data_IF_177245006338
#
_entry.id   IF_177245006338
#
_cell.length_a   1.000
_cell.length_b   1.000
_cell.length_c   1.000
_cell.angle_alpha   90.00
_cell.angle_beta   90.00
_cell.angle_gamma   90.00
#
_symmetry.space_group_name_H-M   'P 1'
#
loop_
_entity.id
_entity.type
_entity.pdbx_description
1 polymer ?
#
# COMPACT_ATOMS: atom_id res chain seq x y z
N UNK A 1 -42.45 32.70 -27.16
CA UNK A 1 -42.10 30.90 -27.30
C UNK A 1 -40.60 30.84 -26.69
N UNK A 2 -40.26 30.74 -25.68
CA UNK A 2 -38.92 30.85 -24.94
C UNK A 2 -38.53 29.09 -24.80
N UNK A 3 -38.05 28.59 -25.23
CA UNK A 3 -37.42 27.67 -25.05
C UNK A 3 -35.91 27.55 -23.80
N UNK A 4 -36.84 27.00 -22.64
CA UNK A 4 -35.39 27.01 -21.64
C UNK A 4 -35.04 25.72 -22.03
N UNK A 5 -33.32 26.04 -22.24
CA UNK A 5 -32.28 24.89 -22.22
C UNK A 5 -31.99 24.80 -20.79
N UNK A 6 -32.71 23.70 -20.20
CA UNK A 6 -32.18 22.77 -19.10
C UNK A 6 -30.87 22.81 -18.93
N UNK A 7 -29.99 23.25 -18.05
CA UNK A 7 -28.81 22.98 -18.11
C UNK A 7 -28.61 21.41 -17.74
N UNK A 8 -27.73 20.68 -18.20
CA UNK A 8 -27.27 19.48 -17.91
C UNK A 8 -26.70 19.25 -16.17
N UNK A 9 -27.51 18.31 -15.87
CA UNK A 9 -27.08 17.69 -14.40
C UNK A 9 -25.56 18.15 -13.80
N UNK A 10 -25.58 19.21 -13.31
CA UNK A 10 -24.42 19.49 -12.05
C UNK A 10 -24.25 17.83 -10.95
N UNK A 11 -23.74 16.77 -11.74
CA UNK A 11 -22.99 15.98 -10.88
C UNK A 11 -22.56 16.80 -9.79
N UNK A 12 -23.39 16.37 -8.58
CA UNK A 12 -23.06 17.03 -7.58
C UNK A 12 -21.17 16.17 -7.17
N UNK A 13 -20.63 17.76 -6.86
CA UNK A 13 -19.56 16.90 -6.33
C UNK A 13 -19.32 16.14 -4.46
N UNK A 14 -19.58 15.69 -4.15
CA UNK A 14 -19.71 15.27 -2.63
C UNK A 14 -18.21 15.72 -2.08
N UNK A 15 -18.44 16.89 -1.69
CA UNK A 15 -17.30 17.40 -0.64
C UNK A 15 -17.24 16.70 0.24
N UNK A 16 -16.06 15.70 0.32
CA UNK A 16 -16.01 14.78 1.45
C UNK A 16 -15.53 15.82 2.64
N UNK A 17 -15.79 15.37 3.91
CA UNK A 17 -15.35 16.69 4.66
C UNK A 17 -13.77 15.98 4.84
N UNK A 18 -12.53 17.12 5.43
CA UNK A 18 -11.39 16.57 5.34
C UNK A 18 -11.16 15.23 6.57
N UNK A 19 -11.44 15.55 7.73
CA UNK A 19 -11.51 14.21 8.55
C UNK A 19 -12.08 13.08 7.72
N UNK A 20 -12.93 12.54 6.77
CA UNK A 20 -13.25 11.50 6.34
C UNK A 20 -11.99 11.38 5.46
N UNK A 21 -11.43 12.33 4.64
CA UNK A 21 -10.31 11.96 3.51
C UNK A 21 -8.97 10.97 4.71
N UNK A 22 -8.54 11.93 5.66
CA UNK A 22 -7.81 11.37 6.62
C UNK A 22 -7.88 9.83 7.33
N UNK A 23 -9.60 9.73 7.67
CA UNK A 23 -9.61 8.22 8.16
C UNK A 23 -9.59 7.44 6.78
N UNK A 24 -10.49 7.48 5.65
CA UNK A 24 -9.64 6.38 4.63
C UNK A 24 -8.40 6.46 4.22
N UNK A 25 -7.86 7.34 4.40
CA UNK A 25 -6.63 7.61 3.92
C UNK A 25 -5.53 6.58 5.55
N UNK A 26 -5.74 6.28 6.43
CA UNK A 26 -5.04 6.03 7.45
C UNK A 26 -5.69 4.48 7.79
N UNK A 27 -7.03 4.71 8.09
CA UNK A 27 -7.78 2.59 8.75
C UNK A 27 -7.15 1.94 7.84
N UNK A 28 -6.73 1.82 6.23
CA UNK A 28 -5.77 0.33 5.87
C UNK A 28 -4.58 -0.01 6.12
N UNK A 29 -3.60 1.15 6.49
CA UNK A 29 -2.33 1.12 7.22
C UNK A 29 -2.92 0.13 8.42
N UNK A 30 -3.53 0.50 9.13
CA UNK A 30 -3.74 -0.24 10.61
C UNK A 30 -4.35 -1.48 10.06
N UNK A 31 -5.42 -1.90 9.51
CA UNK A 31 -6.01 -2.80 9.32
C UNK A 31 -5.06 -3.91 8.47
N UNK A 32 -4.07 -3.23 7.68
CA UNK A 32 -2.77 -3.96 6.74
C UNK A 32 -1.59 -4.37 7.98
N UNK A 33 -1.51 -3.63 8.99
CA UNK A 33 -0.55 -4.04 9.97
C UNK A 33 -1.04 -5.18 11.11
N UNK A 34 -2.11 -5.01 11.45
CA UNK A 34 -3.40 -6.23 12.36
C UNK A 34 -3.08 -7.64 11.20
N UNK A 35 -3.66 -7.32 9.81
CA UNK A 35 -3.73 -8.59 8.85
C UNK A 35 -2.22 -9.43 8.51
N UNK A 36 -1.07 -8.57 8.39
CA UNK A 36 0.18 -8.95 8.83
C UNK A 36 0.42 -9.53 10.21
N UNK A 37 0.44 -9.10 11.28
CA UNK A 37 0.55 -10.20 12.43
C UNK A 37 0.37 -11.17 12.77
N UNK A 38 -1.55 -10.96 12.24
CA UNK A 38 -2.50 -12.78 11.95
C UNK A 38 -1.97 -13.57 11.31
N UNK A 39 -1.65 -13.13 9.65
CA UNK A 39 -1.00 -14.67 9.13
C UNK A 39 0.70 -14.80 9.37
N UNK A 40 1.62 -13.89 10.14
CA UNK A 40 2.88 -14.52 10.27
C UNK A 40 2.56 -15.00 11.57
N UNK A 41 1.68 -14.78 12.37
CA UNK A 41 1.09 -15.67 13.78
C UNK A 41 0.88 -17.20 13.38
N UNK A 42 -0.27 -17.11 12.35
CA UNK A 42 -0.87 -18.55 11.87
C UNK A 42 0.33 -19.31 11.09
N UNK A 43 1.30 -18.59 10.08
CA UNK A 43 2.40 -19.98 9.76
C UNK A 43 3.29 -20.65 10.81
N UNK A 44 3.45 -19.16 12.15
CA UNK A 44 5.01 -19.21 12.74
C UNK A 44 4.05 -20.83 14.15
N UNK A 45 2.94 -20.42 14.46
CA UNK A 45 2.42 -21.24 15.78
C UNK A 45 1.43 -22.42 15.56
N UNK A 46 0.76 -22.13 13.73
CA UNK A 46 -0.31 -23.32 13.93
C UNK A 46 0.32 -24.38 12.38
N UNK A 47 1.69 -23.97 12.35
CA UNK A 47 2.44 -24.50 10.91
C UNK A 47 1.22 -25.07 9.52
N UNK A 48 0.65 -23.69 9.70
CA UNK A 48 -0.77 -23.82 8.78
C UNK A 48 -0.42 -23.58 7.25
N UNK A 49 -1.54 -24.33 6.52
CA UNK A 49 -0.95 -25.24 5.52
C UNK A 49 -0.65 -23.70 3.81
N UNK A 50 -0.19 -23.78 3.05
CA UNK A 50 0.07 -23.03 2.45
C UNK A 50 -0.62 -21.98 1.67
N UNK A 51 -1.53 -21.56 2.17
CA UNK A 51 -2.66 -20.74 2.29
C UNK A 51 -2.56 -19.67 3.08
N UNK A 52 -1.63 -19.64 4.43
CA UNK A 52 -1.10 -18.60 5.00
C UNK A 52 -0.39 -18.21 4.71
N UNK A 53 0.81 -18.88 4.22
CA UNK A 53 2.19 -18.58 3.82
C UNK A 53 1.74 -17.45 2.42
N UNK A 54 1.49 -18.07 1.60
CA UNK A 54 0.43 -17.18 0.74
C UNK A 54 0.30 -15.32 0.98
N UNK A 55 -0.92 -15.65 2.14
CA UNK A 55 -1.43 -14.25 2.42
C UNK A 55 -0.27 -13.53 2.75
N UNK A 56 0.71 -14.20 4.25
CA UNK A 56 1.64 -13.49 5.08
C UNK A 56 2.58 -12.80 3.94
N UNK A 57 2.78 -13.61 2.81
CA UNK A 57 3.50 -13.09 1.60
C UNK A 57 3.28 -12.05 0.91
N UNK A 58 1.76 -12.22 0.60
CA UNK A 58 1.05 -10.86 -0.02
C UNK A 58 0.56 -9.61 0.78
N UNK A 59 0.71 -9.80 2.07
CA UNK A 59 0.45 -8.61 2.87
C UNK A 59 1.03 -7.96 3.41
N UNK A 60 2.74 -8.75 3.02
CA UNK A 60 4.48 -8.39 3.68
C UNK A 60 4.35 -8.02 2.28
N UNK A 61 4.04 -7.40 1.16
CA UNK A 61 4.73 -7.11 -0.54
C UNK A 61 4.75 -5.80 0.03
N UNK A 62 6.33 -5.02 -0.55
CA UNK A 62 6.64 -3.83 -0.69
C UNK A 62 5.74 -3.29 -1.98
N UNK A 63 5.25 -3.96 -2.60
CA UNK A 63 3.95 -3.24 -3.40
C UNK A 63 3.06 -3.08 -2.82
N UNK A 64 2.45 -3.93 -2.13
CA UNK A 64 1.04 -3.56 -1.09
C UNK A 64 1.30 -2.41 -0.60
N UNK A 65 2.59 -2.23 0.55
CA UNK A 65 3.04 -0.78 1.07
C UNK A 65 3.08 -0.05 0.26
N UNK A 66 3.80 0.60 -0.62
CA UNK A 66 4.16 1.05 -1.54
C UNK A 66 2.54 1.49 -2.23
N UNK A 67 1.46 0.73 -2.24
CA UNK A 67 0.19 0.99 -2.99
C UNK A 67 -0.85 1.98 -1.84
N UNK A 68 -0.51 1.33 -0.45
CA UNK A 68 -1.37 2.13 0.19
C UNK A 68 -0.69 3.66 0.64
N UNK A 69 0.93 3.69 0.25
CA UNK A 69 1.86 4.76 0.78
C UNK A 69 0.87 5.77 -0.42
N UNK A 70 0.76 5.46 -1.85
CA UNK A 70 0.27 5.88 -2.89
C UNK A 70 -1.41 6.03 -2.85
N UNK A 71 -1.59 5.54 -2.28
CA UNK A 71 -3.70 5.53 -2.03
C UNK A 71 -3.81 6.64 -1.26
N UNK A 72 -3.06 6.47 0.06
CA UNK A 72 -2.77 7.50 1.52
C UNK A 72 -2.71 9.36 0.37
N UNK A 73 -1.93 9.41 -0.14
CA UNK A 73 -1.31 10.49 -1.24
C UNK A 73 -2.42 10.98 -2.33
N UNK A 74 -2.97 9.89 -2.95
CA UNK A 74 -4.17 10.31 -4.08
C UNK A 74 -5.11 10.70 -3.71
N UNK A 75 -6.09 10.15 -2.17
CA UNK A 75 -6.83 10.71 -1.36
C UNK A 75 -6.58 12.26 -0.67
N UNK A 76 -5.36 12.83 -0.26
CA UNK A 76 -4.91 13.59 0.37
C UNK A 76 -4.69 14.76 -0.58
N UNK A 77 -4.65 15.05 -1.47
CA UNK A 77 -4.76 15.17 -2.48
C UNK A 77 -3.34 16.74 -2.94
N UNK A 78 -3.27 17.41 -1.78
CA UNK A 78 -1.86 18.52 -1.70
C UNK A 78 -0.31 17.64 -1.33
N UNK A 79 0.61 18.45 -1.54
CA UNK A 79 1.54 17.70 -1.73
C UNK A 79 1.98 17.42 0.06
N UNK A 80 2.16 18.24 1.03
CA UNK A 80 2.69 18.24 2.19
C UNK A 80 1.16 17.21 2.93
N UNK A 81 0.02 17.13 2.79
CA UNK A 81 -1.06 16.23 3.59
C UNK A 81 -0.72 15.38 3.00
N UNK A 82 -0.55 14.57 1.37
CA UNK A 82 -0.03 13.39 0.94
C UNK A 82 1.40 12.87 1.56
N UNK A 83 2.25 13.34 1.55
CA UNK A 83 3.51 12.98 2.43
C UNK A 83 3.40 12.39 3.56
N UNK A 84 2.78 13.63 4.52
CA UNK A 84 2.32 13.34 5.71
C UNK A 84 1.06 11.83 5.98
N UNK A 85 0.69 11.90 5.12
CA UNK A 85 -0.68 10.63 5.30
C UNK A 85 0.03 9.17 4.87
N UNK A 86 0.76 9.56 4.05
CA UNK A 86 1.51 8.07 3.51
C UNK A 86 2.37 8.03 4.51
N UNK A 87 3.32 8.78 5.24
CA UNK A 87 3.97 8.62 6.26
C UNK A 87 3.25 7.54 7.44
N UNK A 88 2.25 8.22 7.80
CA UNK A 88 1.25 8.03 9.12
C UNK A 88 0.63 6.44 8.46
N UNK A 89 0.37 6.46 7.49
CA UNK A 89 -0.14 5.09 6.88
C UNK A 89 0.22 4.07 7.22
N UNK A 90 1.96 3.97 6.96
CA UNK A 90 2.38 3.42 7.03
C UNK A 90 3.29 3.23 8.64
N UNK A 91 3.09 4.17 8.62
CA UNK A 91 3.50 4.13 10.36
C UNK A 91 2.43 3.49 11.13
N UNK A 92 0.86 3.19 10.48
CA UNK A 92 0.14 2.46 11.61
C UNK A 92 -0.07 1.24 11.06
N UNK A 93 0.69 0.57 10.01
CA UNK A 93 0.87 -0.68 9.74
C UNK A 93 1.85 -1.30 10.63
N UNK A 94 2.84 -0.97 10.96
CA UNK A 94 3.80 -0.78 12.14
C UNK A 94 3.59 -0.49 13.12
N UNK A 95 2.58 -0.07 13.52
CA UNK A 95 1.91 0.08 15.20
C UNK A 95 0.42 -1.03 14.74
N UNK A 96 -0.01 -1.50 13.95
CA UNK A 96 -0.79 -2.76 14.10
C UNK A 96 -0.16 -3.59 13.94
N UNK A 97 0.73 -3.62 13.51
CA UNK A 97 1.21 -5.13 13.66
C UNK A 97 2.30 -5.68 14.95
N UNK A 98 2.99 -4.37 15.76
CA UNK A 98 3.01 -4.38 16.70
C UNK A 98 2.20 -4.29 18.28
N UNK A 99 0.86 -3.42 18.02
CA UNK A 99 0.08 -3.60 18.55
C UNK A 99 -0.76 -4.88 18.97
N UNK A 100 -1.12 -5.40 17.88
CA UNK A 100 -1.62 -6.80 17.63
C UNK A 100 -0.39 -8.03 18.91
N UNK A 101 0.35 -7.96 18.21
CA UNK A 101 1.77 -9.15 18.90
C UNK A 101 1.87 -8.32 20.04
N UNK A 102 1.53 -7.36 20.62
CA UNK A 102 2.04 -6.91 22.00
C UNK A 102 0.78 -6.90 22.89
N UNK A 103 -0.96 -6.91 22.93
CA UNK A 103 -1.79 -6.68 23.38
C UNK A 103 -2.40 -8.46 22.98
N UNK A 104 -2.62 -9.07 21.66
CA UNK A 104 -3.52 -10.18 21.57
C UNK A 104 -2.58 -11.45 21.34
N UNK A 105 -1.28 -11.52 21.31
CA UNK A 105 -0.20 -12.43 21.41
C UNK A 105 0.73 -12.95 22.34
N UNK A 106 0.45 -12.04 23.20
CA UNK A 106 1.29 -12.07 24.72
C UNK A 106 2.80 -12.21 24.33
N UNK A 107 3.46 -11.64 23.01
CA UNK A 107 4.60 -11.81 22.38
C UNK A 107 5.56 -10.36 22.74
N UNK A 108 4.88 -10.26 23.24
CA UNK A 108 5.78 -8.60 24.11
C UNK A 108 7.24 -8.62 24.12
N UNK A 109 7.69 -9.98 24.62
CA UNK A 109 9.46 -9.62 24.55
C UNK A 109 10.23 -9.73 23.19
N UNK A 110 9.73 -10.44 22.60
CA UNK A 110 9.93 -11.21 21.47
C UNK A 110 10.77 -9.75 20.44
N UNK A 111 9.43 -8.85 20.42
CA UNK A 111 9.40 -7.61 19.27
C UNK A 111 10.03 -6.42 20.08
N UNK A 112 9.71 -6.11 21.15
CA UNK A 112 10.66 -4.61 21.62
C UNK A 112 12.47 -5.10 21.49
N UNK A 113 12.99 -5.95 21.33
CA UNK A 113 14.74 -6.25 21.31
C UNK A 113 14.56 -6.00 19.63
N UNK A 114 13.76 -6.58 18.94
CA UNK A 114 14.04 -6.47 17.38
C UNK A 114 13.65 -5.18 16.80
N UNK A 115 12.68 -4.51 17.65
CA UNK A 115 12.23 -3.42 17.18
C UNK A 115 13.49 -1.94 17.57
N UNK A 116 13.96 -2.35 18.37
CA UNK A 116 14.91 -1.65 19.18
C UNK A 116 16.38 -1.47 18.46
N UNK A 117 16.55 -2.49 17.77
CA UNK A 117 17.98 -2.33 17.02
C UNK A 117 17.93 -2.06 15.57
N UNK A 118 16.51 -2.05 15.03
CA UNK A 118 15.85 -1.49 13.62
C UNK A 118 15.22 -0.77 13.47
N UNK A 119 14.47 -0.29 14.37
CA UNK A 119 13.68 0.60 14.51
C UNK A 119 13.90 1.92 13.73
N UNK A 120 14.79 2.64 14.10
CA UNK A 120 15.84 3.66 13.67
C UNK A 120 15.46 4.09 12.12
N UNK A 121 16.14 2.74 11.11
CA UNK A 121 16.42 2.33 9.95
C UNK A 121 15.04 2.19 9.51
N UNK A 122 14.52 1.04 10.24
CA UNK A 122 13.21 0.97 9.64
C UNK A 122 12.21 2.13 9.47
N UNK A 123 12.19 2.91 10.85
CA UNK A 123 11.21 4.33 10.77
C UNK A 123 11.78 5.34 9.71
N UNK A 124 13.13 5.62 9.43
CA UNK A 124 13.89 5.93 8.77
C UNK A 124 13.09 6.22 6.95
N UNK A 125 13.39 4.43 6.96
CA UNK A 125 12.84 4.04 5.87
C UNK A 125 11.57 4.54 5.54
N UNK A 126 10.47 4.10 6.17
CA UNK A 126 9.38 4.11 6.47
C UNK A 126 8.81 5.67 6.26
N UNK A 127 9.29 6.83 6.87
CA UNK A 127 8.93 8.34 6.45
C UNK A 127 9.48 8.64 5.07
N UNK A 128 11.11 7.95 4.83
CA UNK A 128 11.76 8.73 3.36
C UNK A 128 10.78 7.85 2.03
N UNK A 129 10.56 7.07 2.21
CA UNK A 129 9.61 5.64 1.38
C UNK A 129 8.19 5.96 1.17
N UNK A 130 7.86 6.66 2.75
CA UNK A 130 6.47 7.08 2.53
C UNK A 130 5.97 8.71 1.90
N UNK A 131 6.54 9.18 2.41
CA UNK A 131 6.77 10.79 2.40
C UNK A 131 6.80 10.64 0.21
N UNK A 132 7.97 10.50 -0.39
CA UNK A 132 7.55 10.35 -1.49
C UNK A 132 6.65 9.25 -2.35
N UNK A 133 6.05 8.39 -1.58
CA UNK A 133 5.23 7.93 -2.61
C UNK A 133 3.80 8.38 -2.41
N UNK A 134 4.21 9.02 -1.15
CA UNK A 134 2.66 9.82 -1.06
C UNK A 134 2.55 11.10 -2.28
N UNK A 135 3.77 11.50 -2.16
CA UNK A 135 4.11 12.67 -3.40
C UNK A 135 3.87 12.24 -4.88
N UNK A 136 3.82 10.95 -4.89
CA UNK A 136 3.84 10.48 -6.45
C UNK A 136 2.00 9.93 -6.24
N UNK A 137 1.39 9.39 -5.36
CA UNK A 137 -0.14 9.38 -5.36
C UNK A 137 -0.61 11.12 -5.40
N UNK A 138 -0.65 11.96 -4.97
CA UNK A 138 -0.45 13.48 -4.99
C UNK A 138 -0.74 13.80 -6.64
N UNK A 139 0.68 13.35 -7.44
CA UNK A 139 0.50 13.59 -8.74
C UNK A 139 0.04 12.68 -9.60
N UNK A 140 -0.19 11.67 -9.13
CA UNK A 140 -1.20 10.33 -10.34
C UNK A 140 -2.38 11.22 -10.74
N UNK A 141 -2.89 12.20 -10.10
CA UNK A 141 -4.52 12.92 -10.07
C UNK A 141 -3.88 13.90 -11.45
N UNK A 142 -2.46 14.62 -11.54
CA UNK A 142 -2.51 15.53 -12.62
C UNK A 142 -2.44 15.23 -14.16
N UNK A 143 -3.39 15.49 -14.77
CA UNK A 143 -3.25 14.85 -16.44
C UNK A 143 -1.82 15.16 -17.20
N UNK A 144 -1.84 14.82 -17.99
CA UNK A 144 -0.04 14.57 -19.33
C UNK A 144 0.76 13.56 -18.40
N UNK A 145 1.59 14.03 -19.06
CA UNK A 145 3.39 13.18 -18.57
C UNK A 145 3.46 12.59 -17.12
N UNK A 146 3.00 13.76 -16.34
CA UNK A 146 3.54 13.81 -14.60
C UNK A 146 2.40 12.57 -14.36
N UNK A 147 1.34 13.32 -14.60
CA UNK A 147 0.45 11.90 -13.84
C UNK A 147 0.89 10.64 -14.24
N UNK A 148 0.55 10.38 -16.30
CA UNK A 148 1.16 8.80 -16.32
C UNK A 148 2.91 8.01 -15.80
N UNK A 149 3.74 9.25 -15.62
CA UNK A 149 5.00 9.07 -14.75
C UNK A 149 4.76 8.37 -13.69
N UNK A 150 3.69 9.14 -12.71
CA UNK A 150 3.36 8.70 -11.12
C UNK A 150 3.13 7.43 -11.12
N UNK A 151 2.01 7.33 -11.93
CA UNK A 151 0.95 5.63 -12.75
C UNK A 151 1.93 4.87 -12.64
N UNK A 152 3.37 5.14 -13.57
CA UNK A 152 3.98 3.76 -13.48
C UNK A 152 4.58 3.32 -12.49
N UNK A 153 5.06 4.23 -11.49
CA UNK A 153 5.80 4.04 -9.77
C UNK A 153 5.04 2.46 -9.04
N UNK A 154 4.36 2.09 -9.31
CA UNK A 154 3.96 1.02 -8.74
C UNK A 154 3.78 0.05 -9.27
N UNK A 155 3.97 -0.23 -11.14
CA UNK A 155 4.10 -1.20 -11.59
C UNK A 155 5.58 -1.69 -11.74
N UNK A 156 6.55 -0.53 -11.14
CA UNK A 156 7.63 -0.28 -11.19
C UNK A 156 8.50 -1.10 -10.30
N UNK A 157 7.14 -0.74 -8.78
CA UNK A 157 7.75 -1.45 -7.69
C UNK A 157 7.41 -2.25 -7.85
N UNK A 158 6.73 -3.10 -8.19
CA UNK A 158 5.76 -4.32 -7.98
C UNK A 158 7.13 -5.38 -8.84
N UNK A 159 7.67 -4.77 -10.31
CA UNK A 159 8.57 -5.63 -10.93
C UNK A 159 10.38 -5.69 -10.72
N UNK A 160 10.41 -5.03 -9.68
CA UNK A 160 11.51 -4.56 -8.52
C UNK A 160 11.33 -5.95 -7.77
N UNK A 161 10.15 -5.81 -6.99
CA UNK A 161 10.09 -6.49 -5.91
C UNK A 161 10.16 -8.48 -6.30
N UNK A 162 9.25 -8.39 -7.40
CA UNK A 162 9.70 -9.59 -8.46
C UNK A 162 11.11 -10.08 -8.85
N UNK A 163 11.65 -9.07 -9.40
CA UNK A 163 13.52 -9.45 -9.45
C UNK A 163 13.96 -9.43 -8.33
N UNK A 164 13.94 -8.68 -7.20
CA UNK A 164 14.72 -8.95 -6.19
C UNK A 164 14.14 -10.04 -5.15
N UNK A 165 13.10 -10.83 -4.92
CA UNK A 165 13.20 -11.28 -4.44
C UNK A 165 13.45 -13.14 -5.10
N UNK A 166 13.49 -12.73 -6.67
CA UNK A 166 13.71 -13.93 -7.64
C UNK A 166 15.67 -14.09 -7.24
N UNK A 167 16.20 -12.82 -7.00
CA UNK A 167 17.73 -12.81 -7.09
C UNK A 167 17.93 -13.44 -5.66
N UNK A 168 17.53 -13.07 -4.97
CA UNK A 168 17.45 -13.57 -3.28
C UNK A 168 17.15 -14.82 -2.89
N UNK A 169 16.01 -15.26 -3.28
CA UNK A 169 15.94 -16.73 -2.92
C UNK A 169 14.80 -17.52 -3.76
N UNK A 170 15.35 -17.69 -5.07
CA UNK A 170 15.61 -18.80 -6.38
C UNK A 170 14.38 -20.11 -5.56
N UNK A 171 14.78 -20.87 -4.84
CA UNK A 171 14.28 -21.56 -4.25
C UNK A 171 13.53 -21.69 -3.69
N UNK A 172 12.54 -20.59 -3.03
CA UNK A 172 11.30 -20.35 -2.78
C UNK A 172 10.35 -20.02 -3.78
N UNK A 173 10.91 -19.57 -4.47
CA UNK A 173 9.81 -19.51 -5.93
C UNK A 173 9.44 -21.27 -6.91
N UNK A 174 10.75 -21.86 -6.70
CA UNK A 174 10.88 -23.45 -7.34
C UNK A 174 10.07 -24.36 -6.32
N UNK A 175 10.06 -24.26 -5.40
CA UNK A 175 9.63 -24.87 -4.64
C UNK A 175 8.10 -24.49 -4.26
N UNK A 176 7.60 -23.68 -4.15
CA UNK A 176 6.39 -22.87 -4.06
C UNK A 176 5.52 -21.84 -5.08
N UNK A 177 5.11 -22.94 -6.15
CA UNK A 177 4.54 -22.38 -7.36
C UNK A 177 3.17 -21.57 -6.71
N UNK A 178 2.30 -21.30 -6.10
CA UNK A 178 1.51 -20.50 -5.11
C UNK A 178 1.94 -19.50 -5.13
N UNK A 179 3.54 -18.83 -3.95
CA UNK A 179 4.28 -17.59 -4.30
C UNK A 179 4.34 -17.27 -5.73
N UNK A 180 4.88 -17.60 -6.01
CA UNK A 180 5.11 -17.43 -7.85
C UNK A 180 4.01 -16.65 -8.46
N UNK A 181 2.71 -17.39 -7.99
CA UNK A 181 1.55 -17.19 -8.86
C UNK A 181 1.41 -15.43 -7.89
N UNK A 182 1.09 -15.61 -6.72
CA UNK A 182 0.95 -14.17 -6.11
C UNK A 182 1.58 -12.85 -6.09
N UNK A 183 2.52 -13.12 -6.25
CA UNK A 183 3.60 -12.46 -6.98
C UNK A 183 3.23 -11.71 -8.17
N UNK A 184 3.13 -13.06 -9.07
CA UNK A 184 3.07 -12.33 -10.70
C UNK A 184 1.13 -11.39 -10.22
N UNK A 185 0.23 -11.82 -10.01
CA UNK A 185 -0.97 -11.43 -9.68
C UNK A 185 -0.86 -10.25 -9.01
N UNK A 186 0.06 -9.88 -8.11
CA UNK A 186 0.24 -8.13 -7.89
C UNK A 186 1.19 -7.71 -8.57
N UNK A 187 2.70 -8.28 -9.64
CA UNK A 187 2.61 -7.09 -10.13
C UNK A 187 1.53 -6.92 -11.64
N UNK A 188 0.86 -8.00 -11.96
CA UNK A 188 -0.07 -7.75 -13.02
C UNK A 188 -0.99 -6.88 -12.75
N UNK A 189 -1.90 -6.87 -11.24
CA UNK A 189 -2.72 -6.32 -10.85
C UNK A 189 -2.50 -4.31 -10.79
N UNK A 190 -0.82 -4.56 -10.45
CA UNK A 190 0.05 -3.06 -10.27
C UNK A 190 0.33 -2.57 -11.49
N UNK A 191 0.57 -3.12 -12.51
CA UNK A 191 0.25 -3.01 -14.54
C UNK A 191 -0.81 -2.46 -14.64
N UNK A 192 -2.02 -2.94 -14.57
CA UNK A 192 -3.47 -3.12 -14.89
C UNK A 192 -4.01 -1.48 -14.19
N UNK A 193 -3.40 -1.37 -13.24
CA UNK A 193 -3.92 -0.35 -12.18
C UNK A 193 -3.34 1.03 -13.05
N UNK A 194 -1.83 0.84 -13.62
CA UNK A 194 -1.27 1.88 -13.88
C UNK A 194 -1.65 2.06 -15.35
N UNK A 195 -1.59 1.29 -16.47
CA UNK A 195 -2.11 1.43 -17.79
C UNK A 195 -3.62 2.53 -17.42
N UNK A 196 -4.62 1.81 -16.12
CA UNK A 196 -6.04 2.34 -16.46
C UNK A 196 -5.77 3.95 -16.55
N UNK A 197 -4.55 4.09 -15.05
CA UNK A 197 -4.48 5.65 -14.73
C UNK A 197 -4.23 6.44 -16.40
N UNK A 198 -3.57 5.54 -16.98
CA UNK A 198 -3.03 6.39 -18.21
C UNK A 198 -3.89 6.87 -19.07
N UNK A 199 -5.05 5.92 -19.23
CA UNK A 199 -6.09 5.64 -20.14
C UNK A 199 -6.94 6.82 -19.92
N UNK A 200 -7.19 6.97 -18.31
CA UNK A 200 -8.26 7.75 -17.79
C UNK A 200 -8.27 9.20 -18.14
N UNK A 201 -6.63 9.64 -18.57
CA UNK A 201 -6.52 10.58 -18.62
C UNK A 201 -6.33 11.11 -20.14
N UNK A 202 -6.55 10.24 -21.11
CA UNK A 202 -7.06 10.79 -22.19
C UNK A 202 -8.52 11.11 -22.68
N UNK A 203 -9.22 10.67 -21.50
CA UNK A 203 -10.92 11.69 -21.56
C UNK A 203 -11.46 12.81 -20.56
#
# INVERSE_FOLDING_TARGET
MGVGRGLPGAVGVVWQPWGVRWFIALVPGLLLGIGIALTDGAVKDLQAPGAWLVASTVLNSTTLLAALAVFAGWKLRRLVPAAVGAVLALALVVGGYVGYNALIADRYDLHLSMLGDNLGVSLGGVAVAGAALGVVGAFMRQRGLVGFLAAMVLPLVALAEVFWRMGLRPESFTANPWLASAQAAIALGAIASGVGAGYGVRR
#
